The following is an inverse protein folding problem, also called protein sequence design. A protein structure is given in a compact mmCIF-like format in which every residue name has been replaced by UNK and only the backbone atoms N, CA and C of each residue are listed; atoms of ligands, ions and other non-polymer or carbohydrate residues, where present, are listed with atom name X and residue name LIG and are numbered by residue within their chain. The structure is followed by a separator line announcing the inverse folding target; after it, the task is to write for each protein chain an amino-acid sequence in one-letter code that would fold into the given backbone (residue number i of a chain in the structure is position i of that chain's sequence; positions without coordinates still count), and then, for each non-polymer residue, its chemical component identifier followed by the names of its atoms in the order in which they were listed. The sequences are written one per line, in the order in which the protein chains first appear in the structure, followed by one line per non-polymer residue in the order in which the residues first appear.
data_IF_988589331425
#
_entry.id   IF_988589331425
#
_cell.length_a   1.000
_cell.length_b   1.000
_cell.length_c   1.000
_cell.angle_alpha   90.00
_cell.angle_beta   90.00
_cell.angle_gamma   90.00
#
_symmetry.space_group_name_H-M   'P 1'
#
loop_
_entity.id
_entity.type
_entity.pdbx_description
1 polymer ?
#
# COMPACT_ATOMS: atom_id res chain seq x y z
N UNK A 1 -11.16 14.30 48.29
CA UNK A 1 -11.93 13.79 47.11
C UNK A 1 -11.47 14.69 46.21
N UNK A 2 -10.85 15.42 45.83
CA UNK A 2 -9.96 16.19 44.53
C UNK A 2 -9.22 15.12 43.92
N UNK A 3 -8.43 14.02 44.45
CA UNK A 3 -7.42 13.54 44.06
C UNK A 3 -7.59 11.94 43.01
N UNK A 4 -9.10 11.61 43.93
CA UNK A 4 -9.78 10.60 43.06
C UNK A 4 -10.79 11.07 41.76
N UNK A 5 -10.91 12.49 41.59
CA UNK A 5 -11.73 12.47 40.15
C UNK A 5 -10.54 12.97 38.96
N UNK A 6 -9.03 13.83 39.37
CA UNK A 6 -8.77 13.65 38.59
C UNK A 6 -7.69 12.80 37.99
N UNK A 7 -7.68 11.22 39.19
CA UNK A 7 -7.20 9.94 38.69
C UNK A 7 -8.43 9.57 37.63
N UNK A 8 -9.40 10.05 37.69
CA UNK A 8 -10.45 9.28 36.74
C UNK A 8 -10.69 9.95 35.27
N UNK A 9 -10.61 11.06 35.32
CA UNK A 9 -9.73 11.76 33.74
C UNK A 9 -8.83 11.31 33.37
N UNK A 10 -7.82 11.48 34.33
CA UNK A 10 -6.73 11.08 33.68
C UNK A 10 -7.20 9.25 32.63
N UNK A 11 -7.87 8.62 33.70
CA UNK A 11 -8.09 6.78 32.92
C UNK A 11 -8.60 7.30 32.03
N UNK A 12 -10.00 8.27 31.84
CA UNK A 12 -11.02 8.35 31.01
C UNK A 12 -9.97 8.66 29.45
N UNK A 13 -9.42 9.83 29.48
CA UNK A 13 -8.66 10.60 28.58
C UNK A 13 -7.51 9.44 27.85
N UNK A 14 -7.17 8.55 28.56
CA UNK A 14 -5.97 7.26 27.96
C UNK A 14 -6.86 6.58 27.26
N UNK A 15 -8.03 5.91 27.96
CA UNK A 15 -8.88 5.36 27.28
C UNK A 15 -9.22 5.79 25.75
N UNK A 16 -9.45 7.00 25.62
CA UNK A 16 -10.41 7.89 25.15
C UNK A 16 -9.04 8.06 23.73
N UNK A 17 -7.41 7.84 24.38
CA UNK A 17 -6.65 8.48 23.31
C UNK A 17 -6.38 6.53 22.89
N UNK A 18 -6.16 5.47 23.45
CA UNK A 18 -5.70 3.90 22.93
C UNK A 18 -7.06 3.89 21.79
N UNK A 19 -8.62 4.16 22.69
CA UNK A 19 -9.41 3.82 20.94
C UNK A 19 -9.11 4.51 20.10
N UNK A 20 -8.97 6.21 20.22
CA UNK A 20 -8.69 6.92 19.14
C UNK A 20 -7.29 6.21 18.07
N UNK A 21 -6.17 5.62 18.80
CA UNK A 21 -5.48 5.45 18.18
C UNK A 21 -5.49 3.83 17.34
N UNK A 22 -6.22 3.33 18.17
CA UNK A 22 -6.63 2.03 17.72
C UNK A 22 -7.30 1.92 16.04
N UNK A 23 -8.45 3.28 16.55
CA UNK A 23 -9.24 3.57 15.11
C UNK A 23 -8.56 4.04 14.04
N UNK A 24 -7.59 4.71 14.11
CA UNK A 24 -6.48 5.48 13.37
C UNK A 24 -5.54 4.04 12.55
N UNK A 25 -5.37 2.97 13.82
CA UNK A 25 -4.37 1.91 13.34
C UNK A 25 -5.25 1.10 12.09
N UNK A 26 -6.21 0.99 12.51
CA UNK A 26 -7.65 0.53 11.87
C UNK A 26 -7.85 1.30 10.28
N UNK A 27 -7.84 2.69 10.36
CA UNK A 27 -7.95 3.40 8.94
C UNK A 27 -6.65 3.22 8.57
N UNK A 28 -5.44 3.44 9.28
CA UNK A 28 -4.08 3.11 8.15
C UNK A 28 -3.85 1.80 7.82
N UNK A 29 -5.03 0.47 7.65
CA UNK A 29 -4.39 -0.57 7.58
C UNK A 29 -5.54 -0.60 6.46
N UNK A 30 -5.38 -0.31 5.17
CA UNK A 30 -6.34 -0.55 3.92
C UNK A 30 -6.32 -2.37 3.27
N UNK A 31 -5.87 -3.17 4.20
CA UNK A 31 -5.36 -4.31 3.63
C UNK A 31 -6.85 -5.31 3.53
N UNK A 32 -8.26 -4.86 4.28
CA UNK A 32 -9.31 -5.78 3.88
C UNK A 32 -9.49 -5.18 2.25
N UNK A 33 -9.29 -6.09 1.40
CA UNK A 33 -9.33 -6.59 0.08
C UNK A 33 -10.63 -7.43 0.31
N UNK A 34 -11.73 -6.43 0.15
CA UNK A 34 -13.04 -7.06 0.07
C UNK A 34 -13.50 -7.17 -1.49
N UNK A 35 -13.77 -8.35 -1.64
CA UNK A 35 -14.23 -8.86 -3.53
C UNK A 35 -15.84 -8.50 -3.62
N UNK A 36 -15.97 -7.72 -4.84
CA UNK A 36 -17.74 -8.56 -4.77
C UNK A 36 -17.63 -9.43 -5.85
N UNK A 37 -18.75 -10.02 -6.16
CA UNK A 37 -18.78 -10.76 -6.97
C UNK A 37 -20.36 -10.90 -7.31
N UNK A 38 -20.89 -10.84 -8.82
CA UNK A 38 -21.79 -10.92 -9.21
C UNK A 38 -22.62 -11.65 -9.84
N UNK A 39 -23.67 -12.33 -9.75
CA UNK A 39 -23.43 -13.14 -11.28
C UNK A 39 -25.22 -13.30 -11.33
N UNK A 40 -25.39 -12.85 -12.47
CA UNK A 40 -27.09 -12.79 -13.16
C UNK A 40 -27.33 -14.12 -13.49
N UNK A 41 -28.90 -14.05 -13.08
CA UNK A 41 -29.25 -15.37 -13.67
C UNK A 41 -30.98 -14.92 -14.15
N UNK A 42 -31.06 -15.05 -15.77
CA UNK A 42 -31.61 -13.93 -16.55
C UNK A 42 -33.26 -14.97 -16.16
N UNK A 43 -34.49 -13.45 -16.24
CA UNK A 43 -35.80 -14.41 -15.85
C UNK A 43 -35.82 -14.19 -17.54
N UNK A 44 -37.02 -15.02 -17.97
CA UNK A 44 -38.18 -14.41 -19.17
C UNK A 44 -38.46 -13.00 -19.33
N UNK A 45 -38.40 -12.45 -18.15
CA UNK A 45 -39.13 -11.10 -17.70
C UNK A 45 -39.03 -10.14 -18.26
N UNK A 46 -37.25 -9.70 -19.10
CA UNK A 46 -36.95 -8.34 -18.75
C UNK A 46 -36.21 -8.34 -17.37
N UNK A 47 -36.08 -9.50 -16.81
CA UNK A 47 -35.36 -8.90 -15.39
C UNK A 47 -34.38 -10.00 -14.90
N UNK A 48 -33.98 -9.74 -14.14
CA UNK A 48 -32.88 -10.53 -13.84
C UNK A 48 -32.64 -10.53 -12.06
N UNK A 49 -32.38 -11.95 -11.83
CA UNK A 49 -31.78 -12.18 -10.02
C UNK A 49 -29.97 -11.89 -10.03
N UNK A 50 -29.52 -11.08 -9.26
CA UNK A 50 -28.18 -10.46 -9.24
C UNK A 50 -28.07 -11.76 -8.29
N UNK A 51 -27.23 -12.82 -8.16
CA UNK A 51 -26.24 -13.47 -6.63
C UNK A 51 -24.97 -12.18 -7.09
N UNK A 52 -25.45 -11.68 -5.62
CA UNK A 52 -24.20 -10.70 -4.75
C UNK A 52 -22.90 -11.39 -4.19
N UNK A 53 -21.84 -12.16 -3.46
CA UNK A 53 -20.72 -12.34 -2.86
C UNK A 53 -19.99 -11.15 -2.83
N UNK A 54 -19.67 -11.15 -1.59
CA UNK A 54 -18.53 -10.38 -0.53
C UNK A 54 -17.77 -11.21 0.14
N UNK A 55 -16.83 -11.70 -0.35
CA UNK A 55 -15.42 -12.60 -0.29
C UNK A 55 -14.61 -11.10 0.71
N UNK A 56 -14.29 -11.86 1.97
CA UNK A 56 -12.92 -11.04 2.74
C UNK A 56 -11.99 -11.56 3.07
N UNK A 57 -11.08 -10.77 1.87
CA UNK A 57 -9.30 -11.57 1.93
C UNK A 57 -8.47 -11.47 3.49
N UNK A 58 -9.03 -10.36 4.19
CA UNK A 58 -8.13 -10.36 5.49
C UNK A 58 -8.10 -11.21 6.54
N UNK A 59 -7.46 -12.44 7.00
CA UNK A 59 -7.85 -13.36 7.94
C UNK A 59 -7.67 -12.93 9.11
N UNK A 60 -7.11 -11.61 9.38
CA UNK A 60 -7.21 -10.87 10.86
C UNK A 60 -8.82 -10.10 11.12
N UNK A 61 -9.19 -10.17 9.75
CA UNK A 61 -10.69 -9.60 9.82
C UNK A 61 -11.80 -10.40 10.35
N UNK A 62 -12.23 -10.09 11.48
CA UNK A 62 -13.33 -11.03 11.83
C UNK A 62 -14.52 -10.29 11.77
N UNK A 63 -15.12 -10.06 10.73
CA UNK A 63 -16.73 -9.87 10.00
C UNK A 63 -17.74 -10.59 10.90
N UNK A 64 -18.67 -10.25 11.51
CA UNK A 64 -19.83 -10.34 12.04
C UNK A 64 -20.99 -10.71 11.09
N UNK A 65 -21.64 -9.79 10.38
CA UNK A 65 -22.14 -9.66 9.82
C UNK A 65 -22.31 -8.69 8.60
N UNK A 66 -22.44 -8.80 7.78
CA UNK A 66 -22.57 -8.02 6.35
C UNK A 66 -24.21 -7.32 5.59
N UNK A 67 -23.66 -6.22 5.48
CA UNK A 67 -25.40 -5.52 5.15
C UNK A 67 -24.94 -5.18 3.33
N UNK A 68 -26.06 -4.88 2.78
CA UNK A 68 -25.89 -4.54 1.45
C UNK A 68 -27.02 -3.30 1.59
N UNK A 69 -26.35 -2.32 0.58
CA UNK A 69 -27.15 -0.74 0.44
C UNK A 69 -27.12 -1.11 -1.11
N UNK A 70 -28.16 -0.61 -1.76
CA UNK A 70 -28.52 -0.85 -3.14
C UNK A 70 -29.20 -0.11 -3.56
N UNK A 71 -29.54 0.96 -4.34
CA UNK A 71 -29.95 1.47 -5.35
C UNK A 71 -30.42 1.59 -6.32
N UNK A 72 -31.64 0.92 -7.27
CA UNK A 72 -32.03 0.81 -8.56
C UNK A 72 -32.52 2.14 -8.77
N UNK A 73 -31.79 2.77 -9.81
CA UNK A 73 -31.95 3.93 -10.65
C UNK A 73 -32.50 4.93 -10.01
N UNK A 74 -31.61 5.54 -8.66
CA UNK A 74 -31.06 6.15 -7.79
C UNK A 74 -32.46 7.67 -7.33
N UNK A 75 -33.53 6.58 -6.06
CA UNK A 75 -34.26 7.04 -5.67
C UNK A 75 -33.87 7.00 -3.88
N UNK A 76 -33.79 6.17 -3.65
CA UNK A 76 -33.50 5.74 -1.81
C UNK A 76 -32.55 4.34 -2.36
N UNK A 77 -31.68 4.05 -1.02
CA UNK A 77 -30.60 2.92 -0.65
C UNK A 77 -32.07 2.11 -0.38
N UNK A 78 -32.19 0.61 -0.33
CA UNK A 78 -32.20 -0.48 0.35
C UNK A 78 -31.63 -1.55 0.92
N UNK A 79 -31.95 -1.00 2.12
CA UNK A 79 -31.40 -2.11 3.24
C UNK A 79 -31.57 -4.17 2.56
N UNK A 80 -30.34 -4.61 2.68
CA UNK A 80 -30.45 -6.12 2.54
C UNK A 80 -29.42 -6.68 3.37
N UNK A 81 -29.86 -7.46 4.17
CA UNK A 81 -28.87 -8.33 4.54
C UNK A 81 -28.29 -9.85 4.51
N UNK A 82 -26.75 -9.69 4.17
CA UNK A 82 -26.02 -10.35 3.85
C UNK A 82 -26.06 -12.13 4.48
N UNK A 83 -26.54 -13.40 4.27
CA UNK A 83 -26.37 -14.54 4.64
C UNK A 83 -24.91 -14.91 4.48
N UNK A 84 -24.62 -15.90 6.01
CA UNK A 84 -23.28 -16.21 5.99
C UNK A 84 -23.12 -17.56 5.14
N UNK A 85 -22.11 -17.83 4.24
CA UNK A 85 -22.04 -18.86 3.12
C UNK A 85 -20.83 -19.55 3.65
N UNK A 86 -20.16 -18.97 4.14
CA UNK A 86 -18.65 -19.60 4.63
C UNK A 86 -18.13 -18.67 5.60
N UNK A 87 -17.11 -18.97 6.23
CA UNK A 87 -16.57 -18.01 7.49
C UNK A 87 -16.09 -16.74 7.04
N UNK A 88 -15.39 -16.62 5.75
CA UNK A 88 -15.18 -15.35 5.32
C UNK A 88 -15.99 -14.98 3.70
N UNK A 89 -17.17 -15.32 3.57
CA UNK A 89 -17.84 -15.21 2.93
C UNK A 89 -19.30 -14.83 2.63
N UNK A 90 -19.95 -13.90 2.13
CA UNK A 90 -21.19 -13.38 2.68
C UNK A 90 -22.11 -13.21 1.46
N UNK A 91 -23.45 -13.77 0.91
CA UNK A 91 -24.41 -14.22 0.04
C UNK A 91 -25.28 -13.17 0.27
N UNK A 92 -25.90 -12.72 -1.00
CA UNK A 92 -27.21 -12.21 -0.74
C UNK A 92 -27.87 -12.17 -2.62
N UNK A 93 -29.27 -12.48 -3.08
CA UNK A 93 -29.85 -13.07 -4.01
C UNK A 93 -30.59 -11.75 -4.19
N UNK A 94 -30.31 -10.41 -5.02
CA UNK A 94 -30.97 -9.61 -5.45
C UNK A 94 -31.74 -9.74 -6.41
N UNK A 95 -33.83 -9.95 -6.33
CA UNK A 95 -33.96 -10.56 -7.44
C UNK A 95 -34.60 -9.26 -7.88
N UNK A 96 -35.46 -9.78 -9.03
CA UNK A 96 -36.23 -8.46 -10.20
C UNK A 96 -35.80 -7.25 -10.35
N UNK A 97 -34.27 -7.21 -10.71
CA UNK A 97 -33.91 -6.04 -10.96
C UNK A 97 -33.89 -5.73 -12.80
N UNK A 98 -34.20 -4.83 -13.20
CA UNK A 98 -35.00 -4.83 -14.70
C UNK A 98 -33.63 -4.82 -14.99
N UNK A 99 -33.36 -4.94 -16.59
CA UNK A 99 -32.42 -5.27 -17.47
C UNK A 99 -32.05 -3.75 -18.34
N UNK A 100 -30.85 -3.26 -18.31
CA UNK A 100 -30.88 -1.96 -18.62
C UNK A 100 -30.10 -0.71 -17.95
N UNK A 101 -30.62 -1.35 -16.83
CA UNK A 101 -30.61 -0.41 -15.10
C UNK A 101 -29.59 -0.49 -14.31
N UNK A 102 -28.79 0.63 -14.30
CA UNK A 102 -27.87 1.14 -13.75
C UNK A 102 -27.78 0.80 -11.76
N UNK A 103 -27.30 0.09 -11.28
CA UNK A 103 -27.62 -0.46 -9.65
C UNK A 103 -26.00 0.42 -8.92
N UNK A 104 -26.93 1.41 -7.80
CA UNK A 104 -25.57 1.61 -6.82
C UNK A 104 -25.89 0.98 -6.18
N UNK A 105 -24.59 0.47 -5.12
CA UNK A 105 -24.45 -0.36 -4.13
C UNK A 105 -23.31 0.11 -2.91
N UNK A 106 -23.12 0.14 -1.66
CA UNK A 106 -22.27 -0.14 -1.17
C UNK A 106 -22.57 -1.55 -0.01
N UNK A 107 -21.55 -1.29 0.94
CA UNK A 107 -21.67 -2.41 1.88
C UNK A 107 -20.80 -2.02 3.11
N UNK A 108 -21.81 -2.63 4.42
CA UNK A 108 -21.42 -2.24 5.98
C UNK A 108 -21.07 -3.44 6.45
N UNK A 109 -20.32 -3.43 7.36
CA UNK A 109 -19.44 -4.67 7.67
C UNK A 109 -19.23 -4.77 9.16
N UNK A 110 -19.92 -5.42 10.11
CA UNK A 110 -20.05 -5.75 11.43
C UNK A 110 -18.45 -6.05 12.40
N UNK A 111 -17.76 -5.62 12.80
CA UNK A 111 -16.44 -5.82 12.93
C UNK A 111 -16.20 -6.50 14.87
N UNK A 112 -15.63 -7.08 15.01
CA UNK A 112 -15.60 -8.19 16.43
C UNK A 112 -15.86 -7.04 17.70
N UNK A 113 -15.39 -5.47 17.27
CA UNK A 113 -15.51 -4.44 18.17
C UNK A 113 -17.36 -3.97 18.36
N UNK A 114 -18.19 -4.80 17.52
CA UNK A 114 -19.49 -4.23 17.20
C UNK A 114 -19.53 -2.79 16.68
N UNK A 115 -18.74 -2.50 15.63
CA UNK A 115 -18.60 -1.25 15.10
C UNK A 115 -19.03 -1.36 13.46
N UNK A 116 -19.86 -0.61 12.60
CA UNK A 116 -20.07 -1.00 11.53
C UNK A 116 -19.07 -0.32 10.59
N UNK A 117 -18.39 -0.96 9.71
CA UNK A 117 -17.33 -0.44 8.83
C UNK A 117 -17.71 -0.43 7.56
N UNK A 118 -18.37 0.99 7.16
CA UNK A 118 -18.64 1.67 5.60
C UNK A 118 -17.26 1.23 4.57
N UNK A 119 -18.09 0.32 3.66
CA UNK A 119 -17.05 0.26 2.41
C UNK A 119 -17.68 0.82 1.12
N UNK A 120 -16.74 2.29 0.21
CA UNK A 120 -17.27 2.90 -0.69
C UNK A 120 -16.32 2.64 -1.56
N UNK A 121 -16.57 3.10 -3.41
CA UNK A 121 -15.66 2.79 -4.03
C UNK A 121 -14.78 3.76 -3.93
N UNK A 122 -15.15 5.09 -3.04
CA UNK A 122 -14.15 6.15 -2.90
C UNK A 122 -14.75 6.96 -1.58
N UNK A 123 -13.85 6.58 -0.76
CA UNK A 123 -14.15 6.70 0.89
C UNK A 123 -14.21 8.15 0.91
N UNK A 124 -13.48 9.23 0.72
CA UNK A 124 -13.13 10.35 0.48
C UNK A 124 -14.28 11.30 -0.05
N UNK A 125 -14.86 10.50 -1.38
CA UNK A 125 -15.90 11.09 -1.94
C UNK A 125 -17.18 10.70 -1.74
N UNK A 126 -17.43 9.50 -0.82
CA UNK A 126 -18.64 9.20 -0.49
C UNK A 126 -18.94 8.26 -1.75
N UNK A 127 -18.02 8.30 -2.26
CA UNK A 127 -18.80 7.37 -4.21
C UNK A 127 -19.37 5.80 -3.70
N UNK A 128 -20.38 5.27 -3.90
CA UNK A 128 -21.08 4.28 -3.95
C UNK A 128 -20.36 3.51 -4.85
N UNK A 129 -20.23 1.93 -5.13
CA UNK A 129 -19.94 1.28 -6.35
C UNK A 129 -21.21 1.34 -7.03
N UNK A 130 -20.77 0.67 -8.47
CA UNK A 130 -22.19 0.85 -9.75
C UNK A 130 -22.01 -0.88 -10.40
N UNK A 131 -22.95 -1.24 -10.87
CA UNK A 131 -23.11 -2.05 -11.82
C UNK A 131 -24.41 -2.03 -12.49
N UNK A 132 -23.80 -2.25 -14.28
CA UNK A 132 -25.04 -2.32 -14.96
C UNK A 132 -25.85 -3.67 -15.42
N UNK A 133 -26.45 -3.35 -15.32
CA UNK A 133 -27.41 -5.31 -16.03
C UNK A 133 -27.85 -5.49 -17.38
N UNK A 134 -27.28 -6.16 -17.94
CA UNK A 134 -27.80 -5.88 -19.78
C UNK A 134 -28.25 -7.29 -19.62
N UNK A 135 -28.97 -7.42 -21.25
CA UNK A 135 -29.38 -8.74 -21.32
C UNK A 135 -28.18 -10.26 -21.25
N UNK A 136 -27.20 -9.90 -21.57
CA UNK A 136 -26.21 -11.03 -21.34
C UNK A 136 -25.48 -11.05 -20.06
N UNK A 137 -26.14 -10.30 -19.14
CA UNK A 137 -25.42 -10.52 -17.66
C UNK A 137 -25.56 -9.20 -16.57
N UNK A 138 -24.57 -9.18 -15.46
CA UNK A 138 -24.13 -8.24 -15.18
C UNK A 138 -22.66 -7.48 -15.63
N UNK A 139 -22.96 -6.33 -16.11
CA UNK A 139 -21.88 -5.60 -16.54
C UNK A 139 -21.32 -4.65 -15.17
N UNK A 140 -20.49 -5.02 -14.94
CA UNK A 140 -19.83 -4.84 -13.26
C UNK A 140 -18.86 -3.14 -13.88
N UNK A 141 -18.98 -1.96 -13.58
CA UNK A 141 -18.57 -0.60 -13.91
C UNK A 141 -17.71 -0.61 -12.37
N UNK A 142 -17.07 -1.45 -12.91
CA UNK A 142 -15.90 -1.31 -11.58
C UNK A 142 -14.43 -1.20 -12.56
N UNK A 143 -13.78 0.32 -11.47
CA UNK A 143 -12.73 1.10 -12.03
C UNK A 143 -11.24 -0.39 -11.81
N UNK A 144 -11.71 -1.49 -10.84
CA UNK A 144 -10.88 -2.74 -11.19
C UNK A 144 -10.58 -3.43 -12.44
N UNK A 145 -11.51 -3.05 -13.37
CA UNK A 145 -11.39 -3.58 -14.98
C UNK A 145 -10.64 -2.15 -15.56
N UNK A 146 -9.74 -1.96 -15.16
CA UNK A 146 -9.13 -0.75 -15.79
C UNK A 146 -8.16 -1.89 -16.83
N UNK A 147 -8.45 -1.76 -18.21
CA UNK A 147 -7.61 -2.78 -18.86
C UNK A 147 -6.12 -2.83 -18.99
N UNK A 148 -5.95 -1.30 -18.57
CA UNK A 148 -4.50 -1.06 -18.60
C UNK A 148 -3.99 -1.85 -17.01
N UNK A 149 -4.28 -2.75 -16.07
CA UNK A 149 -3.57 -3.18 -14.73
C UNK A 149 -2.95 -4.26 -15.06
N UNK A 150 -1.62 -4.01 -14.42
CA UNK A 150 -0.55 -4.91 -14.36
C UNK A 150 -0.59 -6.16 -13.27
N UNK A 151 -0.54 -7.47 -13.73
CA UNK A 151 -0.74 -8.44 -12.74
C UNK A 151 0.63 -8.62 -12.20
N UNK A 152 0.66 -8.24 -10.67
CA UNK A 152 2.43 -8.47 -10.12
C UNK A 152 2.16 -10.25 -9.83
N UNK A 153 3.52 -10.41 -10.74
CA UNK A 153 4.43 -12.20 -10.66
C UNK A 153 4.39 -12.68 -9.67
N UNK A 154 4.61 -11.97 -8.61
CA UNK A 154 5.10 -12.63 -7.04
C UNK A 154 3.57 -12.65 -6.59
N UNK A 155 2.43 -12.24 -6.28
CA UNK A 155 1.49 -11.76 -4.79
C UNK A 155 0.21 -11.51 -5.83
N UNK A 156 -0.05 -11.99 -7.15
CA UNK A 156 -1.02 -12.03 -8.20
C UNK A 156 -1.87 -10.63 -7.57
N UNK A 157 -1.21 -9.51 -7.30
CA UNK A 157 -2.21 -8.39 -6.82
C UNK A 157 -2.20 -7.65 -7.99
N UNK A 158 -2.91 -6.70 -8.42
CA UNK A 158 -3.28 -6.00 -9.90
C UNK A 158 -2.98 -4.71 -9.32
N UNK A 159 -1.82 -4.35 -10.55
CA UNK A 159 -1.26 -3.02 -9.89
C UNK A 159 -1.39 -2.04 -11.37
N UNK A 160 -1.20 -1.08 -10.78
CA UNK A 160 -1.26 0.22 -11.92
C UNK A 160 0.36 0.27 -12.63
N UNK A 161 0.02 0.19 -13.78
CA UNK A 161 1.44 0.62 -15.38
C UNK A 161 2.20 1.50 -14.76
N UNK A 162 2.20 2.67 -14.07
CA UNK A 162 2.39 3.61 -13.11
C UNK A 162 3.09 3.43 -11.94
N UNK A 163 2.92 2.60 -11.24
CA UNK A 163 3.24 2.44 -10.11
C UNK A 163 4.49 1.56 -10.17
N UNK A 164 5.68 1.92 -9.29
CA UNK A 164 6.90 1.40 -9.46
C UNK A 164 6.72 0.68 -8.68
N UNK A 165 6.24 0.05 -7.83
CA UNK A 165 6.21 -0.89 -6.40
C UNK A 165 5.07 -1.59 -6.50
N UNK A 166 4.72 -2.78 -6.26
CA UNK A 166 3.66 -3.69 -5.93
C UNK A 166 3.39 -3.46 -4.58
N UNK A 167 2.19 -2.82 -4.21
CA UNK A 167 1.07 -2.54 -2.66
C UNK A 167 1.47 -3.89 -2.13
N UNK A 168 0.98 -4.83 -2.71
CA UNK A 168 1.16 -6.35 -2.14
C UNK A 168 2.22 -6.68 -1.49
N UNK A 169 3.34 -7.19 -2.14
CA UNK A 169 4.25 -7.77 -2.29
C UNK A 169 5.81 -6.91 -1.75
N UNK A 170 5.40 -5.45 -2.16
CA UNK A 170 7.00 -4.44 -2.51
C UNK A 170 7.83 -4.99 -3.77
N UNK A 171 7.14 -5.49 -4.33
CA UNK A 171 8.42 -6.00 -5.25
C UNK A 171 8.35 -5.08 -6.35
N UNK A 172 9.56 -4.09 -6.88
CA UNK A 172 9.64 -3.69 -8.20
C UNK A 172 8.92 -4.01 -9.31
N UNK A 173 7.75 -3.60 -10.13
CA UNK A 173 7.05 -3.95 -11.14
C UNK A 173 7.58 -4.20 -12.75
N UNK A 174 8.85 -3.37 -12.48
CA UNK A 174 9.67 -2.86 -13.88
C UNK A 174 10.69 -3.97 -14.22
N UNK A 175 11.18 -4.89 -13.55
CA UNK A 175 11.91 -6.07 -13.64
C UNK A 175 11.07 -7.21 -14.66
N UNK A 176 11.62 -6.92 -15.83
CA UNK A 176 11.31 -7.83 -16.65
C UNK A 176 11.02 -7.26 -18.61
N UNK A 177 12.56 -6.47 -18.65
CA UNK A 177 12.85 -6.95 -20.37
C UNK A 177 11.78 -6.73 -21.67
N UNK A 178 10.81 -6.80 -21.59
CA UNK A 178 9.80 -6.83 -22.67
C UNK A 178 8.72 -5.99 -22.99
N UNK A 179 8.83 -5.02 -22.61
CA UNK A 179 8.49 -3.63 -22.78
C UNK A 179 8.89 -2.57 -23.09
N UNK A 180 10.43 -2.29 -23.37
CA UNK A 180 11.01 -1.80 -24.18
C UNK A 180 11.09 -1.13 -25.28
N UNK A 181 10.21 -1.52 -26.32
CA UNK A 181 10.51 -1.24 -27.59
C UNK A 181 9.25 -0.18 -27.76
N UNK A 182 7.79 -0.28 -26.54
CA UNK A 182 6.62 0.75 -27.00
C UNK A 182 6.79 1.77 -26.65
N UNK A 183 7.67 2.14 -25.39
CA UNK A 183 7.56 3.19 -24.46
C UNK A 183 8.96 4.12 -24.78
N UNK A 184 9.70 3.80 -25.73
CA UNK A 184 11.13 4.68 -25.18
C UNK A 184 10.81 5.57 -26.02
N UNK A 185 9.99 6.38 -27.08
CA UNK A 185 9.36 8.04 -27.33
C UNK A 185 8.95 8.33 -26.02
N UNK A 186 8.40 7.98 -25.42
CA UNK A 186 7.70 8.38 -24.29
C UNK A 186 8.37 9.14 -23.19
N UNK A 187 9.26 8.02 -22.90
CA UNK A 187 10.42 8.40 -21.97
C UNK A 187 11.58 9.16 -22.34
N UNK A 188 11.81 9.04 -23.74
CA UNK A 188 12.71 10.39 -24.34
C UNK A 188 11.92 11.80 -24.12
N UNK A 189 10.75 11.73 -24.48
CA UNK A 189 9.86 13.46 -24.52
C UNK A 189 9.84 13.63 -22.74
N UNK A 190 9.85 12.75 -21.90
CA UNK A 190 9.60 13.01 -20.54
C UNK A 190 10.98 13.10 -19.55
N UNK A 191 11.84 12.27 -20.34
CA UNK A 191 13.24 12.74 -20.05
C UNK A 191 13.83 14.36 -20.38
N UNK A 192 13.45 14.51 -21.96
CA UNK A 192 13.88 16.15 -22.22
C UNK A 192 13.41 17.16 -21.10
N UNK A 193 11.68 17.05 -21.54
CA UNK A 193 10.94 17.52 -20.26
C UNK A 193 11.76 17.82 -18.62
N UNK A 194 12.18 16.75 -18.31
CA UNK A 194 13.09 16.94 -17.06
C UNK A 194 14.64 17.62 -17.24
N UNK A 195 14.97 17.38 -18.06
CA UNK A 195 16.79 17.84 -18.47
C UNK A 195 16.43 19.43 -18.59
N UNK A 196 15.07 19.67 -19.25
CA UNK A 196 14.91 21.18 -19.70
C UNK A 196 14.61 21.89 -17.87
N UNK A 197 13.97 21.41 -16.98
CA UNK A 197 13.67 21.44 -15.77
C UNK A 197 14.66 21.56 -14.40
N UNK A 198 15.97 20.82 -15.17
CA UNK A 198 17.32 20.70 -13.82
C UNK A 198 17.38 22.30 -13.63
N UNK A 199 16.81 22.80 -12.70
CA UNK A 199 18.03 23.96 -12.22
C UNK A 199 19.78 23.98 -12.03
N UNK A 200 20.58 24.89 -12.64
CA UNK A 200 21.97 23.83 -12.74
C UNK A 200 22.28 24.35 -11.43
N UNK A 201 21.92 24.85 -10.33
CA UNK A 201 22.19 24.91 -9.13
C UNK A 201 22.06 23.50 -8.16
N UNK A 202 20.67 22.27 -8.47
CA UNK A 202 20.33 20.94 -8.27
C UNK A 202 21.60 20.12 -8.95
N UNK A 203 22.08 20.26 -10.09
CA UNK A 203 22.99 19.39 -10.90
C UNK A 203 24.85 19.30 -9.85
N UNK A 204 25.02 20.75 -9.40
CA UNK A 204 25.89 21.37 -8.61
C UNK A 204 26.17 20.68 -7.28
N UNK A 205 24.95 19.79 -6.89
CA UNK A 205 24.61 19.48 -5.20
C UNK A 205 24.67 18.05 -5.30
N UNK A 206 24.06 17.61 -6.45
CA UNK A 206 23.74 16.06 -6.78
C UNK A 206 25.53 14.96 -6.84
N UNK A 207 25.75 16.49 -7.93
CA UNK A 207 27.49 16.25 -7.92
C UNK A 207 28.44 16.02 -6.86
N UNK A 208 27.67 16.76 -5.90
CA UNK A 208 29.20 16.75 -4.69
C UNK A 208 28.50 15.99 -3.80
N UNK A 209 27.54 15.28 -3.79
CA UNK A 209 26.77 14.33 -2.89
C UNK A 209 27.58 12.77 -3.13
N UNK A 210 28.11 12.45 -4.44
CA UNK A 210 28.44 11.17 -4.75
C UNK A 210 29.76 11.09 -4.26
N UNK A 211 30.38 12.24 -4.04
CA UNK A 211 32.03 12.07 -3.43
C UNK A 211 32.07 11.99 -2.19
N UNK A 212 31.25 11.58 -1.57
CA UNK A 212 31.42 11.21 0.14
C UNK A 212 31.00 10.25 0.84
N UNK A 213 29.99 9.76 0.07
CA UNK A 213 29.72 7.72 0.99
C UNK A 213 30.78 6.82 0.89
N UNK A 214 32.37 7.10 1.48
CA UNK A 214 32.85 5.47 1.71
C UNK A 214 31.73 4.87 2.51
N UNK A 215 31.61 3.23 1.54
CA UNK A 215 30.84 2.37 2.60
C UNK A 215 31.28 2.21 3.77
N UNK A 216 30.45 1.71 4.79
CA UNK A 216 30.72 1.43 6.50
C UNK A 216 31.18 0.33 6.27
N UNK A 217 32.11 0.35 7.01
CA UNK A 217 32.84 -1.16 7.98
C UNK A 217 31.99 -1.97 7.83
N UNK A 218 31.94 -3.54 7.66
CA UNK A 218 31.46 -4.64 8.78
C UNK A 218 31.85 -4.98 9.41
N UNK A 219 31.08 -6.06 10.54
CA UNK A 219 31.35 -6.31 11.79
C UNK A 219 32.20 -7.54 10.95
N UNK A 220 32.91 -8.21 11.63
CA UNK A 220 34.17 -9.20 11.15
C UNK A 220 32.90 -10.60 11.68
N UNK A 221 32.45 -10.69 12.67
CA UNK A 221 31.63 -11.80 13.21
C UNK A 221 29.86 -11.99 12.63
N UNK A 222 29.27 -10.91 11.87
CA UNK A 222 28.07 -11.03 11.28
C UNK A 222 27.30 -10.25 10.38
N UNK A 223 28.82 -9.65 9.88
CA UNK A 223 28.72 -8.81 8.58
C UNK A 223 27.74 -7.40 8.78
N UNK A 224 27.28 -6.74 9.86
CA UNK A 224 26.47 -5.72 10.01
C UNK A 224 27.03 -4.50 9.88
N UNK A 225 27.02 -3.62 9.33
CA UNK A 225 27.57 -2.39 8.80
C UNK A 225 27.58 -1.77 10.43
N UNK A 226 28.70 -1.28 11.00
CA UNK A 226 29.22 -0.51 12.38
C UNK A 226 29.70 0.55 11.75
N UNK A 227 29.38 1.84 12.65
CA UNK A 227 30.29 3.38 12.65
C UNK A 227 31.70 2.83 13.41
N UNK A 228 32.90 3.30 12.78
CA UNK A 228 33.72 3.11 13.42
C UNK A 228 34.45 3.45 15.15
N UNK A 229 33.47 4.45 15.91
CA UNK A 229 33.61 4.91 16.70
C UNK A 229 32.51 3.93 17.92
N UNK A 230 31.67 2.50 17.38
CA UNK A 230 31.43 1.67 18.61
C UNK A 230 32.74 0.98 18.81
N UNK A 231 32.77 0.55 20.03
CA UNK A 231 33.42 -0.53 21.01
C UNK A 231 32.46 -1.88 21.09
N UNK A 232 31.36 -1.73 20.53
CA UNK A 232 31.00 -3.44 20.17
C UNK A 232 29.73 -3.17 19.09
N UNK A 233 29.67 -4.20 18.24
CA UNK A 233 28.78 -5.05 17.45
C UNK A 233 27.62 -4.72 18.11
N UNK A 234 25.79 -4.04 17.83
CA UNK A 234 24.89 -4.10 18.42
C UNK A 234 23.98 -5.27 18.25
N UNK A 235 24.50 -6.11 17.22
CA UNK A 235 23.91 -7.32 16.60
C UNK A 235 24.73 -8.55 17.48
N UNK A 236 25.75 -8.86 17.79
CA UNK A 236 26.12 -9.93 17.89
C UNK A 236 27.34 -9.83 19.16
N UNK A 237 27.32 -8.64 19.82
CA UNK A 237 28.12 -8.09 20.86
C UNK A 237 29.60 -8.54 20.53
N UNK A 238 29.75 -8.62 19.77
CA UNK A 238 31.35 -8.65 19.11
C UNK A 238 32.52 -7.32 19.48
N UNK A 239 33.38 -7.65 20.19
CA UNK A 239 34.22 -6.28 20.59
C UNK A 239 35.18 -5.79 19.73
N UNK A 240 34.73 -4.24 18.63
CA UNK A 240 35.21 -3.45 17.83
C UNK A 240 36.17 -2.79 18.17
N UNK A 241 36.95 -2.89 19.75
CA UNK A 241 37.75 -2.05 20.14
C UNK A 241 38.84 -1.85 19.37
N UNK A 242 39.31 -3.35 19.41
CA UNK A 242 40.60 -3.39 18.68
C UNK A 242 40.48 -3.04 16.79
N UNK A 243 39.63 -3.16 15.88
CA UNK A 243 39.51 -2.96 14.50
C UNK A 243 39.50 -1.35 14.48
N UNK A 244 39.22 -0.20 15.48
CA UNK A 244 39.42 0.98 15.02
C UNK A 244 40.77 1.64 15.27
N UNK A 245 41.90 0.64 16.05
CA UNK A 245 43.40 1.53 15.92
C UNK A 245 43.82 0.69 14.70
N UNK A 246 43.96 -0.34 14.25
CA UNK A 246 44.85 -0.48 13.11
C UNK A 246 44.58 0.05 11.79
N UNK A 247 43.21 0.59 11.71
CA UNK A 247 42.53 1.25 10.12
C UNK A 247 43.24 2.56 10.65
N UNK A 248 43.36 3.41 11.91
CA UNK A 248 44.04 4.80 12.00
C UNK A 248 45.37 4.70 11.46
N UNK A 249 45.66 3.75 12.32
CA UNK A 249 47.31 3.72 11.98
C UNK A 249 47.65 3.65 10.07
N UNK A 250 46.68 3.04 9.81
CA UNK A 250 47.58 2.42 8.58
C UNK A 250 46.52 3.62 7.56
N UNK A 251 45.80 4.41 7.48
CA UNK A 251 45.21 6.05 6.85
C UNK A 251 46.12 6.95 7.26
N UNK A 252 47.10 7.08 8.50
CA UNK A 252 48.42 8.05 8.73
C UNK A 252 49.22 7.60 7.65
N UNK A 253 49.49 6.56 7.73
CA UNK A 253 51.16 5.99 6.64
C UNK A 253 50.89 6.30 5.08
N UNK A 254 49.38 5.98 4.69
CA UNK A 254 49.18 6.68 3.19
C UNK A 254 49.39 8.09 3.14
N UNK A 255 48.54 8.40 4.00
CA UNK A 255 48.68 10.12 3.35
C UNK A 255 50.09 10.43 3.56
N UNK A 256 50.15 10.31 4.61
CA UNK A 256 52.26 10.54 4.61
C UNK A 256 53.10 10.38 3.52
N UNK A 257 52.34 9.09 2.61
CA UNK A 257 53.06 8.61 0.80
C UNK A 257 52.52 10.00 -0.02
N UNK A 258 51.84 10.37 -0.36
CA UNK A 258 50.94 10.84 -1.10
C UNK A 258 51.37 12.19 -0.68
N UNK A 259 51.30 12.88 0.55
CA UNK A 259 51.89 14.16 0.42
C UNK A 259 53.09 14.67 -0.07
N UNK A 260 54.32 13.32 0.11
CA UNK A 260 55.44 13.46 0.14
C UNK A 260 56.28 13.36 -1.81
N UNK A 261 54.93 12.83 -2.81
CA UNK A 261 55.27 12.81 -3.94
C UNK A 261 54.81 13.95 -4.53
N UNK A 262 53.99 14.83 -3.94
CA UNK A 262 53.60 15.98 -4.83
C UNK A 262 54.53 17.33 -4.76
N UNK A 263 55.57 17.53 -3.89
CA UNK A 263 56.73 18.10 -4.03
C UNK A 263 57.67 17.80 -5.39
N UNK A 264 57.54 16.80 -5.46
CA UNK A 264 58.81 16.55 -6.63
C UNK A 264 58.45 17.14 -8.01
N UNK A 265 57.22 17.26 -8.58
CA UNK A 265 56.75 17.72 -9.55
C UNK A 265 56.80 18.91 -9.90
N UNK A 266 57.29 19.71 -9.02
CA UNK A 266 57.57 21.26 -9.60
C UNK A 266 59.06 21.31 -9.24
N UNK A 267 59.70 20.76 -10.32
CA UNK A 267 60.87 21.70 -10.62
C UNK A 267 60.82 21.45 -12.23
#
# INVERSE_FOLDING_TARGET
MMKKRKKKEEFEKKVENILYRIEQERISQPNSTVMARMMASNLRSGKINVKFIVQINDDSFYCKQVKLFHSVGAREFSEAIMDRIEDNKFGIILANIPIDTTVLYYIEMLDKGGVWIKRLKDDEKQEPFEFSTTREGVKEISDWDDPNLIRCRICDYMCHPEWDICPGCKTPLYDNMLQQEIFQEDQEEKERKRADQKDPQRIAWENMASVFYEPLPECPNCGAAYQPDWNKCPICDYDLENLAEEKTIKKKKENKKKHKNQDRDII
#
